data_IF_963579403881
#
_entry.id   IF_963579403881
#
_cell.length_a   1.000
_cell.length_b   1.000
_cell.length_c   1.000
_cell.angle_alpha   90.00
_cell.angle_beta   90.00
_cell.angle_gamma   90.00
#
_symmetry.space_group_name_H-M   'P 1'
#
loop_
_entity.id
_entity.type
_entity.pdbx_description
1 polymer ?
#
# COMPACT_ATOMS: atom_id res chain seq x y z
N UNK A 1 24.01 -8.83 -7.49
CA UNK A 1 23.32 -7.67 -8.15
C UNK A 1 22.34 -6.93 -7.06
N UNK A 2 22.62 -5.09 -7.81
CA UNK A 2 21.69 -4.48 -6.76
C UNK A 2 19.85 -5.40 -6.80
N UNK A 3 19.80 -5.26 -5.19
CA UNK A 3 18.30 -5.97 -5.07
C UNK A 3 17.24 -5.50 -5.48
N UNK A 4 17.33 -6.03 -6.45
CA UNK A 4 15.69 -5.97 -7.85
C UNK A 4 14.55 -5.89 -6.41
N UNK A 5 14.36 -5.03 -5.93
CA UNK A 5 13.16 -5.19 -4.97
C UNK A 5 11.68 -4.35 -5.83
N UNK A 6 11.26 -5.50 -6.20
CA UNK A 6 9.82 -4.72 -7.32
C UNK A 6 8.72 -6.01 -6.77
N UNK A 7 8.17 -5.92 -5.54
CA UNK A 7 7.66 -6.54 -5.49
C UNK A 7 6.39 -5.47 -4.91
N UNK A 8 5.15 -5.85 -5.74
CA UNK A 8 4.20 -5.82 -6.08
C UNK A 8 3.45 -5.49 -4.47
N UNK A 9 2.29 -4.19 -4.13
CA UNK A 9 1.65 -3.69 -3.22
C UNK A 9 0.41 -3.51 -3.57
N UNK A 10 -0.44 -3.86 -2.13
CA UNK A 10 -1.77 -3.56 -2.45
C UNK A 10 -2.15 -2.12 -1.03
N UNK A 11 -3.24 -1.45 -1.30
CA UNK A 11 -3.74 -0.64 -0.36
C UNK A 11 -5.19 -0.70 -0.25
N UNK A 12 -5.49 -0.09 0.87
CA UNK A 12 -7.50 0.32 0.61
C UNK A 12 -7.25 1.90 0.70
N UNK A 13 -8.09 2.48 -0.20
CA UNK A 13 -7.98 4.11 -0.64
C UNK A 13 -9.77 4.18 0.02
N UNK A 14 -9.57 5.60 -0.04
CA UNK A 14 -11.09 6.35 0.29
C UNK A 14 -11.32 7.34 -0.65
N UNK A 15 -12.50 7.76 -0.93
CA UNK A 15 -12.26 9.48 -1.66
C UNK A 15 -12.11 10.66 -1.31
N UNK A 16 -11.14 10.91 -2.18
CA UNK A 16 -10.64 12.62 -2.11
C UNK A 16 -11.36 13.04 -1.30
N UNK A 17 -10.86 14.07 0.19
CA UNK A 17 -11.62 14.67 0.84
C UNK A 17 -12.39 14.22 1.85
N UNK A 18 -12.12 12.79 2.82
CA UNK A 18 -12.81 12.64 3.58
C UNK A 18 -12.22 12.99 4.77
N UNK A 19 -13.41 13.66 5.97
CA UNK A 19 -12.76 13.80 7.02
C UNK A 19 -11.53 13.32 7.93
N UNK A 20 -10.90 13.92 8.76
CA UNK A 20 -10.04 12.98 9.48
C UNK A 20 -10.69 12.05 10.30
N UNK A 21 -11.54 12.31 11.34
CA UNK A 21 -12.31 11.37 11.98
C UNK A 21 -12.93 10.36 11.54
N UNK A 22 -13.05 10.39 9.82
CA UNK A 22 -13.79 9.14 9.28
C UNK A 22 -12.81 8.59 8.95
N UNK A 23 -11.41 9.19 8.21
CA UNK A 23 -10.12 8.62 7.77
C UNK A 23 -9.82 7.87 9.55
N UNK A 24 -9.67 8.18 10.37
CA UNK A 24 -9.36 7.60 11.65
C UNK A 24 -10.15 6.08 12.01
N UNK A 25 -11.15 6.10 11.94
CA UNK A 25 -12.39 5.44 12.36
C UNK A 25 -12.09 4.26 11.19
N UNK A 26 -11.61 4.42 9.72
CA UNK A 26 -11.81 3.79 9.15
C UNK A 26 -10.48 2.78 9.19
N UNK A 27 -9.45 3.43 9.14
CA UNK A 27 -8.28 2.78 9.67
C UNK A 27 -8.10 2.35 10.83
N UNK A 28 -8.49 2.04 12.30
CA UNK A 28 -9.13 1.26 13.40
C UNK A 28 -9.80 0.73 12.66
N UNK A 29 -10.51 0.74 11.89
CA UNK A 29 -11.63 -0.87 11.48
C UNK A 29 -11.21 -1.93 10.63
N UNK A 30 -10.05 -1.39 9.92
CA UNK A 30 -9.21 -2.07 9.41
C UNK A 30 -8.09 -2.75 9.67
N UNK A 31 -7.42 -2.13 10.98
CA UNK A 31 -6.43 -2.46 11.85
C UNK A 31 -7.42 -3.60 12.31
N UNK A 32 -8.50 -3.66 12.90
CA UNK A 32 -9.20 -4.68 13.55
C UNK A 32 -9.32 -6.06 12.92
N UNK A 33 -9.79 -5.97 11.49
CA UNK A 33 -9.83 -6.56 10.88
C UNK A 33 -8.77 -7.81 10.36
N UNK A 34 -7.37 -6.82 10.12
CA UNK A 34 -6.20 -7.88 10.45
C UNK A 34 -5.62 -8.66 11.52
N UNK A 35 -6.46 -8.42 12.67
CA UNK A 35 -6.40 -9.48 13.68
C UNK A 35 -6.72 -10.69 13.91
N UNK A 36 -7.55 -10.81 12.52
CA UNK A 36 -8.52 -12.14 12.34
C UNK A 36 -7.34 -13.01 11.92
N UNK A 37 -7.11 -14.21 12.37
CA UNK A 37 -5.92 -15.29 12.18
C UNK A 37 -6.76 -15.70 11.05
N UNK A 38 -7.45 -15.96 10.35
CA UNK A 38 -8.31 -16.78 9.80
C UNK A 38 -8.09 -15.75 7.98
N UNK A 39 -8.10 -14.85 8.27
CA UNK A 39 -8.03 -13.64 7.12
C UNK A 39 -6.08 -13.57 6.98
N UNK A 40 -5.70 -13.33 7.81
CA UNK A 40 -4.44 -13.38 8.10
C UNK A 40 -3.60 -15.08 6.94
N UNK A 41 -4.04 -15.95 7.32
CA UNK A 41 -3.86 -17.10 7.02
C UNK A 41 -3.99 -17.53 5.89
N UNK A 42 -5.20 -16.95 5.13
CA UNK A 42 -5.30 -17.65 3.84
C UNK A 42 -4.68 -16.00 2.83
N UNK A 43 -4.07 -14.85 2.82
CA UNK A 43 -3.40 -14.23 2.69
C UNK A 43 -1.73 -14.66 2.57
N UNK A 44 -1.38 -15.01 3.48
CA UNK A 44 -0.19 -15.53 3.97
C UNK A 44 -0.01 -16.74 3.12
N UNK A 45 -0.71 -17.50 2.42
CA UNK A 45 -1.12 -18.94 1.46
C UNK A 45 -1.07 -18.05 0.11
N UNK A 46 -1.46 -17.30 -0.22
CA UNK A 46 -1.63 -15.97 -1.35
C UNK A 46 -0.40 -15.53 -1.50
N UNK A 47 0.73 -15.42 -0.24
CA UNK A 47 2.24 -14.65 -0.69
C UNK A 47 1.89 -13.23 -0.21
N UNK A 48 0.87 -12.85 0.09
CA UNK A 48 0.43 -11.86 0.63
C UNK A 48 0.67 -11.26 2.46
N UNK A 49 2.36 -10.55 2.06
CA UNK A 49 2.34 -10.01 3.37
C UNK A 49 1.52 -8.94 4.10
N UNK A 50 1.18 -8.84 5.37
CA UNK A 50 0.11 -7.80 5.97
C UNK A 50 0.96 -6.88 6.71
N UNK A 51 1.25 -5.38 5.98
CA UNK A 51 1.75 -4.66 6.31
C UNK A 51 0.82 -3.29 7.04
N UNK A 52 0.70 -3.07 8.66
CA UNK A 52 -0.21 -2.21 9.09
C UNK A 52 0.44 -1.06 9.49
N UNK A 53 -0.27 -0.02 8.92
CA UNK A 53 0.62 1.43 9.46
C UNK A 53 -1.00 2.49 9.90
N UNK A 54 -0.17 3.77 10.26
CA UNK A 54 -1.30 5.00 9.61
C UNK A 54 -1.53 5.52 8.30
N UNK A 55 -2.61 6.33 7.97
CA UNK A 55 -3.08 6.48 6.75
C UNK A 55 -1.90 7.73 6.42
N UNK A 56 -0.92 8.54 6.88
CA UNK A 56 -0.01 9.03 7.18
C UNK A 56 0.89 8.34 6.51
N UNK A 57 1.54 7.17 7.15
CA UNK A 57 2.52 6.53 6.73
C UNK A 57 1.98 5.97 5.05
N UNK A 58 0.76 5.53 4.95
CA UNK A 58 0.57 4.90 3.43
C UNK A 58 0.91 5.93 2.45
N UNK A 59 0.25 7.26 2.80
CA UNK A 59 0.51 8.49 1.93
C UNK A 59 2.10 8.65 1.80
N UNK A 60 2.86 8.80 3.01
CA UNK A 60 4.44 8.79 2.51
C UNK A 60 4.83 7.50 1.29
N UNK A 61 4.23 6.56 1.52
CA UNK A 61 4.63 4.96 0.95
C UNK A 61 4.09 5.49 -0.23
N UNK A 62 3.05 5.43 -0.75
CA UNK A 62 2.74 6.18 -2.11
C UNK A 62 2.99 7.04 -2.99
N UNK A 63 3.29 7.79 -2.42
CA UNK A 63 4.58 9.25 -3.21
C UNK A 63 5.50 8.25 -2.93
N UNK A 64 6.49 7.94 -2.10
CA UNK A 64 7.67 7.43 -2.45
C UNK A 64 7.77 6.64 -3.70
N UNK A 65 6.62 5.39 -3.89
CA UNK A 65 6.63 4.63 -4.47
C UNK A 65 6.48 4.74 -6.28
N UNK A 66 5.38 6.06 -5.94
CA UNK A 66 5.41 6.95 -7.25
C UNK A 66 6.48 7.29 -7.79
N UNK A 67 7.06 8.72 -6.81
CA UNK A 67 8.44 8.65 -7.39
C UNK A 67 9.96 8.20 -7.84
N UNK A 68 10.10 6.61 -7.04
CA UNK A 68 10.46 5.63 -7.56
C UNK A 68 10.21 5.27 -8.96
N UNK A 69 9.32 4.43 -9.21
CA UNK A 69 8.66 4.17 -10.34
C UNK A 69 8.51 5.32 -11.78
N UNK A 70 8.26 6.77 -11.50
CA UNK A 70 8.79 7.38 -12.30
C UNK A 70 10.07 7.84 -12.60
N UNK A 71 10.73 7.80 -12.17
CA UNK A 71 12.29 7.75 -11.98
C UNK A 71 12.37 6.53 -12.96
N UNK A 72 12.54 4.92 -12.52
CA UNK A 72 12.49 4.21 -13.76
C UNK A 72 11.82 4.53 -15.39
N UNK A 73 10.58 4.31 -15.52
CA UNK A 73 9.80 5.14 -16.07
C UNK A 73 10.43 6.59 -17.66
N UNK A 74 11.12 7.45 -16.67
CA UNK A 74 12.01 8.05 -17.45
C UNK A 74 13.44 7.93 -17.74
N UNK A 75 13.84 6.66 -16.99
CA UNK A 75 15.16 6.59 -17.12
C UNK A 75 15.09 5.35 -18.60
N UNK A 76 14.18 4.67 -18.31
CA UNK A 76 14.12 3.67 -19.50
C UNK A 76 13.06 3.88 -20.80
N UNK A 77 12.73 5.39 -21.04
CA UNK A 77 12.12 5.95 -21.75
C UNK A 77 10.97 4.94 -21.86
N UNK A 78 9.98 4.72 -21.13
CA UNK A 78 9.03 3.80 -21.26
C UNK A 78 7.97 4.48 -21.57
N UNK A 79 7.34 4.26 -22.76
CA UNK A 79 5.93 5.02 -22.76
C UNK A 79 4.45 4.18 -22.65
N UNK A 80 3.47 4.54 -22.13
CA UNK A 80 2.37 4.02 -22.36
C UNK A 80 1.46 4.15 -23.97
N UNK A 81 1.13 2.66 -24.30
CA UNK A 81 0.87 3.21 -25.80
C UNK A 81 -0.58 4.06 -26.24
#
# INVERSE_FOLDING_TARGET
MPKFDAEDWFAILGPAGLPDAVVKKLNAEVQAALKDPELKASWVKQGIEVRTGSPAQLSTYIKSEGERWGQVIRNANIKLD
#
